data_IF_633533294023
#
_entry.id   IF_633533294023
#
_cell.length_a   1.000
_cell.length_b   1.000
_cell.length_c   1.000
_cell.angle_alpha   90.00
_cell.angle_beta   90.00
_cell.angle_gamma   90.00
#
_symmetry.space_group_name_H-M   'P 1'
#
loop_
_entity.id
_entity.type
_entity.pdbx_description
1 polymer ?
#
# COMPACT_ATOMS: atom_id res chain seq x y z
N UNK A 1 6.78 -15.21 -15.92
CA UNK A 1 6.05 -14.19 -17.54
C UNK A 1 5.65 -13.97 -18.01
N UNK A 2 4.42 -13.64 -18.12
CA UNK A 2 3.63 -14.03 -19.56
C UNK A 2 4.66 -12.75 -20.74
N UNK A 3 4.32 -13.11 -22.02
CA UNK A 3 4.94 -12.36 -22.97
C UNK A 3 5.38 -11.41 -22.77
N UNK A 4 4.39 -10.37 -22.27
CA UNK A 4 3.85 -8.94 -21.85
C UNK A 4 4.96 -8.53 -20.71
N UNK A 5 5.24 -9.33 -19.51
CA UNK A 5 5.80 -8.52 -18.38
C UNK A 5 7.10 -8.88 -18.89
N UNK A 6 8.33 -9.85 -19.64
CA UNK A 6 9.32 -10.00 -20.03
C UNK A 6 9.65 -8.63 -20.72
N UNK A 7 9.06 -8.19 -21.54
CA UNK A 7 8.86 -6.99 -22.86
C UNK A 7 9.59 -5.81 -21.65
N UNK A 8 8.39 -5.43 -21.29
CA UNK A 8 9.15 -4.74 -19.79
C UNK A 8 9.79 -4.67 -19.26
N UNK A 9 10.49 -5.94 -18.73
CA UNK A 9 11.84 -6.36 -18.53
C UNK A 9 12.82 -6.04 -19.08
N UNK A 10 13.06 -6.49 -20.05
CA UNK A 10 14.06 -6.08 -20.91
C UNK A 10 14.22 -4.78 -21.19
N UNK A 11 12.76 -3.97 -21.53
CA UNK A 11 13.07 -2.60 -22.06
C UNK A 11 14.07 -1.56 -20.64
N UNK A 12 13.37 -1.93 -19.50
CA UNK A 12 14.30 -1.46 -18.22
C UNK A 12 15.39 -2.02 -18.06
N UNK A 13 15.91 -3.17 -18.52
CA UNK A 13 17.29 -3.49 -18.40
C UNK A 13 17.93 -3.18 -19.46
N UNK A 14 17.59 -3.02 -20.21
CA UNK A 14 18.57 -1.94 -21.61
C UNK A 14 18.74 -0.23 -21.32
N UNK A 15 18.54 0.17 -20.41
CA UNK A 15 18.74 1.21 -20.15
C UNK A 15 20.12 1.45 -19.56
N UNK A 16 20.83 2.35 -19.15
CA UNK A 16 22.33 2.53 -19.08
C UNK A 16 22.64 2.11 -17.59
N UNK A 17 21.58 2.11 -16.70
CA UNK A 17 22.13 1.19 -15.35
C UNK A 17 21.43 -0.07 -15.37
N UNK A 18 20.57 -0.39 -15.80
CA UNK A 18 19.95 -1.81 -15.90
C UNK A 18 19.36 -1.87 -14.71
N UNK A 19 18.56 -0.91 -14.23
CA UNK A 19 17.79 -0.86 -12.97
C UNK A 19 16.04 -1.76 -13.69
N UNK A 20 16.24 -2.98 -12.89
CA UNK A 20 14.87 -3.84 -12.87
C UNK A 20 13.74 -3.15 -12.42
N UNK A 21 12.45 -2.89 -13.50
CA UNK A 21 11.52 -2.19 -13.02
C UNK A 21 10.12 -3.57 -12.24
N UNK A 22 10.17 -3.09 -11.13
CA UNK A 22 8.99 -4.14 -10.13
C UNK A 22 7.50 -3.68 -11.04
N UNK A 23 6.95 -4.90 -10.86
CA UNK A 23 5.13 -4.84 -11.65
C UNK A 23 4.09 -4.71 -10.48
N UNK A 24 3.38 -4.40 -9.78
CA UNK A 24 2.45 -4.59 -9.36
C UNK A 24 0.56 -4.94 -9.51
N UNK A 25 0.00 -5.15 -9.06
CA UNK A 25 -1.33 -5.57 -9.48
C UNK A 25 -1.85 -6.11 -7.92
N UNK A 26 -3.40 -5.67 -8.21
CA UNK A 26 -4.20 -6.02 -7.40
C UNK A 26 -4.77 -7.57 -6.88
N UNK A 27 -4.03 -8.11 -6.38
CA UNK A 27 -4.33 -9.46 -5.52
C UNK A 27 -4.82 -9.41 -4.39
N UNK A 28 -6.27 -8.51 -4.15
CA UNK A 28 -7.19 -8.57 -2.93
C UNK A 28 -7.71 -9.83 -2.59
N UNK A 29 -7.99 -11.03 -3.16
CA UNK A 29 -7.86 -12.38 -2.96
C UNK A 29 -7.90 -13.84 -3.69
N UNK A 30 -6.74 -13.60 -4.11
CA UNK A 30 -6.17 -14.70 -5.57
C UNK A 30 -5.61 -13.72 -6.73
N UNK A 31 -4.82 -14.51 -7.07
CA UNK A 31 -4.86 -13.81 -8.62
C UNK A 31 -5.68 -13.83 -9.93
N UNK A 32 -6.69 -12.54 -9.26
CA UNK A 32 -8.19 -12.91 -9.91
C UNK A 32 -7.92 -12.20 -11.48
N UNK A 33 -6.89 -11.28 -11.65
CA UNK A 33 -6.90 -10.22 -13.08
C UNK A 33 -6.13 -12.15 -14.32
N UNK A 34 -5.94 -12.73 -13.23
CA UNK A 34 -5.40 -14.05 -14.47
C UNK A 34 -6.45 -15.31 -14.60
N UNK A 35 -6.76 -15.63 -16.10
CA UNK A 35 -7.67 -16.68 -16.14
C UNK A 35 -7.18 -18.18 -15.55
N UNK A 36 -8.32 -18.67 -15.14
CA UNK A 36 -7.85 -19.75 -14.17
C UNK A 36 -6.98 -19.89 -12.72
N UNK A 37 -6.52 -18.98 -12.38
CA UNK A 37 -6.06 -18.36 -11.20
C UNK A 37 -7.22 -19.05 -9.67
N UNK A 38 -6.68 -19.35 -8.70
CA UNK A 38 -7.40 -19.66 -7.78
C UNK A 38 -8.03 -18.30 -6.98
N UNK A 39 -9.81 -18.38 -6.49
CA UNK A 39 -10.18 -17.17 -6.54
C UNK A 39 -10.12 -17.74 -4.90
N UNK A 40 -9.90 -16.61 -4.20
CA UNK A 40 -10.07 -17.25 -2.66
C UNK A 40 -11.80 -16.12 -2.14
N UNK A 41 -11.96 -16.59 -1.16
CA UNK A 41 -12.98 -15.88 -0.39
C UNK A 41 -12.54 -14.21 -0.02
N UNK A 42 -13.33 -12.92 -0.15
CA UNK A 42 -12.96 -12.11 0.49
C UNK A 42 -12.84 -11.84 1.75
N UNK A 43 -11.31 -11.00 1.71
CA UNK A 43 -11.24 -10.74 3.51
C UNK A 43 -12.32 -10.59 4.33
N UNK A 44 -13.52 -9.93 4.43
CA UNK A 44 -14.55 -10.13 5.39
C UNK A 44 -14.90 -11.62 5.71
N UNK A 45 -14.72 -12.34 4.76
CA UNK A 45 -14.99 -13.90 4.89
C UNK A 45 -14.13 -14.62 5.28
N UNK A 46 -13.24 -13.99 5.12
CA UNK A 46 -11.30 -14.95 6.01
C UNK A 46 -11.30 -14.51 7.12
N UNK A 47 -11.84 -12.97 7.77
CA UNK A 47 -11.90 -12.69 8.62
C UNK A 47 -12.50 -13.35 10.31
N UNK A 48 -13.62 -13.68 9.27
CA UNK A 48 -14.93 -15.29 10.32
C UNK A 48 -14.05 -16.28 10.67
N UNK A 49 -13.07 -16.93 9.64
CA UNK A 49 -12.47 -18.05 10.28
C UNK A 49 -11.52 -17.78 11.53
N UNK A 50 -11.18 -16.62 12.11
CA UNK A 50 -9.84 -16.42 12.89
C UNK A 50 -9.01 -17.32 13.13
N UNK A 51 -8.59 -17.65 11.58
CA UNK A 51 -7.56 -18.64 11.53
C UNK A 51 -6.20 -17.91 10.56
N UNK A 52 -5.15 -17.26 11.54
CA UNK A 52 -4.03 -16.47 11.08
C UNK A 52 -3.28 -17.67 10.45
N UNK A 53 -3.02 -19.18 10.20
CA UNK A 53 -2.67 -19.90 9.65
C UNK A 53 -2.74 -19.98 8.81
N UNK A 54 -4.27 -20.12 8.22
CA UNK A 54 -4.99 -20.61 7.12
C UNK A 54 -4.57 -18.85 6.29
N UNK A 55 -4.40 -18.01 6.64
CA UNK A 55 -4.25 -16.58 6.26
C UNK A 55 -2.63 -16.23 5.56
N UNK A 56 -2.06 -16.62 6.41
CA UNK A 56 -0.70 -17.39 5.88
C UNK A 56 -0.71 -17.97 4.82
N UNK A 57 -1.33 -19.49 5.01
CA UNK A 57 -1.73 -20.32 3.64
C UNK A 57 -1.19 -19.92 2.51
N UNK A 58 -2.83 -18.98 2.86
CA UNK A 58 -3.57 -18.45 1.60
C UNK A 58 -2.55 -17.13 1.12
N UNK A 59 -1.97 -16.64 2.00
CA UNK A 59 -0.95 -15.46 1.04
C UNK A 59 0.32 -16.19 0.18
N UNK A 60 0.62 -17.54 0.77
CA UNK A 60 1.81 -18.27 0.17
C UNK A 60 1.40 -18.81 -1.06
N UNK A 61 0.08 -19.44 -0.93
CA UNK A 61 -0.38 -19.74 -2.47
C UNK A 61 -0.45 -18.73 -3.60
N UNK A 62 -1.30 -17.77 -3.07
CA UNK A 62 -1.37 -16.47 -3.80
C UNK A 62 0.24 -16.03 -4.04
N UNK A 63 1.02 -16.14 -3.88
CA UNK A 63 2.56 -15.12 -4.05
C UNK A 63 3.06 -16.17 -5.08
N UNK A 64 2.75 -17.63 -5.25
CA UNK A 64 3.68 -18.38 -6.40
C UNK A 64 2.35 -18.63 -7.43
N UNK A 65 0.93 -18.04 -7.28
CA UNK A 65 0.24 -17.73 -9.02
C UNK A 65 0.71 -16.73 -9.05
N UNK A 66 0.51 -15.73 -8.20
CA UNK A 66 1.42 -14.18 -9.17
C UNK A 66 2.73 -14.60 -9.68
N UNK A 67 3.54 -15.02 -9.35
CA UNK A 67 4.88 -15.45 -9.35
C UNK A 67 5.01 -16.47 -10.73
N UNK A 68 3.82 -16.92 -10.89
CA UNK A 68 3.27 -18.25 -12.47
C UNK A 68 3.71 -16.83 -13.61
N UNK A 69 2.70 -15.79 -13.47
CA UNK A 69 2.72 -14.73 -14.21
C UNK A 69 3.64 -14.08 -14.61
N UNK A 70 4.45 -13.94 -13.23
CA UNK A 70 5.91 -13.16 -13.58
C UNK A 70 6.47 -11.97 -12.74
N UNK A 71 4.48 -11.73 -12.08
CA UNK A 71 4.22 -10.72 -11.26
C UNK A 71 4.88 -10.60 -9.91
N UNK A 72 5.73 -9.25 -9.13
CA UNK A 72 6.57 -9.26 -8.71
C UNK A 72 6.27 -8.87 -6.79
N UNK A 73 5.05 -7.97 -7.25
CA UNK A 73 3.96 -6.69 -6.30
C UNK A 73 2.68 -7.35 -6.60
N UNK A 74 2.05 -7.00 -4.77
CA UNK A 74 0.67 -7.60 -5.01
C UNK A 74 0.70 -5.72 -3.92
N UNK A 75 -0.63 -5.38 -4.25
CA UNK A 75 -1.48 -4.53 -3.36
C UNK A 75 -2.48 -4.95 -2.87
N UNK A 76 -1.74 -6.06 -1.96
CA UNK A 76 -2.32 -6.29 -0.69
C UNK A 76 -1.37 -6.88 0.43
N UNK A 77 -2.08 -6.85 1.93
CA UNK A 77 -3.78 -6.55 2.39
C UNK A 77 -4.06 -5.21 2.80
N UNK A 78 -5.47 -5.41 2.24
CA UNK A 78 -6.23 -3.86 2.46
C UNK A 78 -7.00 -4.42 4.34
N UNK A 79 -6.09 -3.91 5.00
CA UNK A 79 -6.02 -3.84 6.85
C UNK A 79 -6.77 -2.65 7.10
N UNK A 80 -8.07 -2.25 6.83
CA UNK A 80 -9.20 -0.99 6.50
C UNK A 80 -10.01 -2.17 7.85
N UNK A 81 -10.31 -1.23 9.20
CA UNK A 81 -11.15 -1.68 10.17
C UNK A 81 -12.65 -1.01 9.56
N UNK A 82 -12.92 -1.79 8.87
CA UNK A 82 -14.13 -1.14 8.40
C UNK A 82 -14.98 -1.35 9.20
N UNK A 83 -15.94 0.21 9.92
CA UNK A 83 -16.99 0.57 11.22
C UNK A 83 -18.17 1.09 10.16
N UNK A 84 -18.57 1.00 8.98
CA UNK A 84 -19.71 0.97 8.69
C UNK A 84 -19.43 0.28 7.89
N UNK A 85 -20.80 -0.59 7.20
CA UNK A 85 -20.90 -1.72 6.38
C UNK A 85 -21.70 -0.75 4.91
N UNK A 86 -22.08 -0.04 4.66
CA UNK A 86 -22.37 0.99 3.77
C UNK A 86 -21.04 1.30 2.46
N UNK A 87 -20.37 1.00 3.30
CA UNK A 87 -18.80 1.37 2.25
C UNK A 87 -18.58 0.44 1.38
N UNK A 88 -18.86 0.47 0.36
CA UNK A 88 -18.78 -0.24 -0.60
C UNK A 88 -17.06 -1.41 -0.91
N UNK A 89 -16.29 -0.73 0.37
CA UNK A 89 -14.81 -1.88 0.26
C UNK A 89 -14.99 -2.42 1.75
N UNK A 90 -16.14 -2.72 2.12
CA UNK A 90 -16.19 -3.26 3.51
C UNK A 90 -15.84 -4.94 3.50
N UNK A 91 -15.86 -5.45 2.23
CA UNK A 91 -15.83 -6.85 1.82
C UNK A 91 -14.05 -7.15 2.03
N UNK A 92 -13.32 -6.17 1.53
CA UNK A 92 -11.68 -6.05 1.71
C UNK A 92 -11.16 -5.93 2.76
N UNK A 93 -12.42 -5.47 4.12
CA UNK A 93 -11.71 -5.50 5.60
C UNK A 93 -12.47 -6.70 5.84
N UNK A 94 -11.34 -7.42 6.73
CA UNK A 94 -10.94 -8.63 7.79
C UNK A 94 -12.14 -8.96 8.55
N UNK A 95 -12.12 -7.24 9.61
CA UNK A 95 -13.74 -7.15 10.75
C UNK A 95 -13.34 -5.73 10.85
N UNK A 96 -14.63 -5.30 11.27
CA UNK A 96 -14.85 -4.05 11.78
C UNK A 96 -14.10 -4.58 13.29
N UNK A 97 -13.77 -5.31 14.05
CA UNK A 97 -12.96 -5.31 15.47
C UNK A 97 -11.22 -5.10 14.74
N UNK A 98 -10.59 -4.75 15.42
CA UNK A 98 -8.97 -4.10 14.94
C UNK A 98 -8.48 -5.67 15.38
N UNK A 99 -8.57 -5.73 16.31
CA UNK A 99 -7.66 -7.31 16.70
C UNK A 99 -7.93 -8.44 15.91
N UNK A 100 -8.77 -8.57 15.35
CA UNK A 100 -9.06 -9.66 14.27
C UNK A 100 -8.09 -9.07 13.03
N UNK A 101 -7.98 -7.98 12.37
CA UNK A 101 -7.64 -7.49 11.61
C UNK A 101 -6.06 -7.06 12.01
N UNK A 102 -5.43 -7.13 13.17
CA UNK A 102 -4.15 -7.65 13.51
C UNK A 102 -3.76 -9.35 13.15
N UNK A 103 -4.25 -9.94 13.83
CA UNK A 103 -4.83 -10.80 13.09
C UNK A 103 -4.21 -11.52 11.70
N UNK A 104 -5.03 -11.09 10.84
CA UNK A 104 -4.88 -11.52 9.16
C UNK A 104 -3.70 -10.32 8.95
N UNK A 105 -3.09 -10.00 9.70
CA UNK A 105 -1.84 -9.57 9.02
C UNK A 105 -0.91 -10.11 8.62
N UNK A 106 -0.39 -11.26 9.02
CA UNK A 106 0.35 -13.05 8.68
C UNK A 106 0.00 -13.19 7.32
N UNK A 107 -1.06 -12.93 6.41
CA UNK A 107 -1.04 -13.17 5.21
C UNK A 107 0.40 -12.20 4.48
N UNK A 108 0.98 -11.03 5.46
CA UNK A 108 2.40 -10.58 4.94
C UNK A 108 3.32 -11.33 5.07
N UNK A 109 3.60 -12.28 5.75
CA UNK A 109 4.48 -13.40 5.57
C UNK A 109 4.55 -14.37 4.96
N UNK A 110 2.88 -15.15 4.64
CA UNK A 110 2.59 -15.56 3.67
C UNK A 110 3.05 -14.97 2.08
N UNK A 111 2.84 -13.77 2.01
CA UNK A 111 3.52 -13.30 0.79
C UNK A 111 4.63 -12.86 0.08
N UNK A 112 5.00 -12.52 1.51
CA UNK A 112 7.32 -12.05 1.92
C UNK A 112 7.84 -13.16 1.70
N UNK A 113 7.22 -14.31 2.76
CA UNK A 113 8.27 -14.79 3.77
C UNK A 113 8.37 -14.41 5.02
N UNK A 114 8.87 -15.27 5.91
CA UNK A 114 9.37 -14.98 7.59
C UNK A 114 9.99 -14.14 7.33
N UNK A 115 9.99 -13.16 8.31
CA UNK A 115 11.37 -12.47 8.89
C UNK A 115 12.10 -13.21 9.87
N UNK A 116 13.48 -13.10 9.96
CA UNK A 116 14.48 -14.05 11.08
C UNK A 116 14.56 -13.11 12.10
N UNK A 117 15.00 -13.76 13.16
CA UNK A 117 16.10 -12.96 14.20
C UNK A 117 17.02 -11.84 13.98
N UNK A 118 17.84 -12.45 12.71
CA UNK A 118 18.30 -11.08 12.29
C UNK A 118 18.16 -10.12 11.42
N UNK A 119 17.11 -10.58 11.08
CA UNK A 119 16.33 -8.91 9.93
C UNK A 119 16.10 -7.25 10.84
N UNK A 120 16.45 -6.83 9.76
CA UNK A 120 16.22 -5.47 10.47
C UNK A 120 15.09 -5.01 10.97
N UNK A 121 15.20 -4.14 12.04
CA UNK A 121 13.34 -3.85 12.20
C UNK A 121 13.14 -2.92 11.38
N UNK A 122 12.05 -3.06 10.98
CA UNK A 122 11.10 -2.01 10.15
C UNK A 122 11.72 -1.77 8.12
N UNK A 123 12.80 -2.46 8.12
CA UNK A 123 12.96 -3.06 7.11
C UNK A 123 12.28 -3.86 6.20
N UNK A 124 11.95 -3.31 4.77
CA UNK A 124 11.47 -4.37 4.09
C UNK A 124 11.71 -5.66 3.73
N UNK A 125 10.95 -7.06 3.92
CA UNK A 125 11.48 -7.98 3.51
C UNK A 125 10.96 -9.15 2.79
N UNK A 126 11.57 -9.76 1.66
CA UNK A 126 11.10 -10.39 0.82
C UNK A 126 11.83 -11.29 0.48
N UNK A 127 11.64 -12.64 0.81
CA UNK A 127 12.33 -13.94 0.56
C UNK A 127 12.72 -14.72 -0.47
N UNK A 128 13.20 -14.47 -1.29
CA UNK A 128 13.49 -15.54 -2.61
C UNK A 128 12.02 -14.92 -3.67
N UNK A 129 12.63 -15.72 -4.50
CA UNK A 129 12.09 -15.60 -5.98
C UNK A 129 11.11 -16.09 -6.34
N UNK A 130 10.02 -17.21 -5.02
CA UNK A 130 9.01 -17.28 -4.71
C UNK A 130 8.08 -16.51 -4.49
N UNK A 131 8.46 -15.68 -3.65
CA UNK A 131 8.02 -14.72 -2.84
C UNK A 131 7.65 -13.69 -4.06
N UNK A 132 6.40 -12.27 -3.31
CA UNK A 132 5.85 -10.70 -3.74
C UNK A 132 6.38 -10.09 -2.80
N UNK A 133 6.27 -8.73 -2.97
CA UNK A 133 6.21 -7.45 -2.57
C UNK A 133 4.75 -7.73 -1.84
N UNK A 134 4.59 -7.21 -0.78
CA UNK A 134 3.64 -6.58 0.05
C UNK A 134 3.16 -5.54 0.07
N UNK A 135 2.08 -5.33 0.17
CA UNK A 135 1.51 -3.11 0.63
C UNK A 135 0.30 -3.29 1.33
N UNK A 136 0.37 -3.17 2.34
CA UNK A 136 -0.21 -2.82 3.74
C UNK A 136 -1.29 -1.38 3.27
N UNK A 137 -2.78 -1.24 2.77
CA UNK A 137 -3.44 -0.62 2.33
C UNK A 137 -4.86 -0.25 3.29
N UNK A 138 -5.33 0.80 3.05
CA UNK A 138 -5.06 2.39 2.62
C UNK A 138 -4.50 3.00 4.01
N UNK A 139 -3.57 3.68 3.83
CA UNK A 139 -3.16 4.76 4.94
C UNK A 139 -3.37 6.22 5.17
N UNK A 140 -4.67 6.10 6.13
CA UNK A 140 -4.89 5.43 7.15
C UNK A 140 -7.08 6.23 7.30
N UNK A 141 -7.07 4.92 8.32
CA UNK A 141 -8.62 4.95 8.46
C UNK A 141 -9.77 5.24 7.62
N UNK A 142 -8.83 4.73 6.31
CA UNK A 142 -9.88 4.44 5.00
C UNK A 142 -11.60 3.87 5.65
N UNK A 143 -11.59 3.20 6.44
CA UNK A 143 -12.76 2.23 6.81
C UNK A 143 -13.50 2.94 7.81
N UNK A 144 -13.21 4.36 8.85
CA UNK A 144 -14.27 5.03 9.04
C UNK A 144 -14.53 6.25 8.85
N UNK A 145 -14.86 6.21 7.38
CA UNK A 145 -14.65 7.75 6.69
C UNK A 145 -16.41 7.77 7.04
N UNK A 146 -17.25 8.95 6.71
CA UNK A 146 -18.21 9.76 7.22
C UNK A 146 -19.27 9.02 6.67
N UNK A 147 -20.73 8.52 7.16
CA UNK A 147 -21.63 7.44 6.23
C UNK A 147 -20.97 6.14 5.59
N UNK A 148 -19.92 5.86 5.56
CA UNK A 148 -19.52 5.30 4.75
C UNK A 148 -18.84 5.37 3.81
N UNK A 149 -18.53 6.56 2.82
CA UNK A 149 -18.67 7.03 1.66
C UNK A 149 -17.02 7.16 1.45
N UNK A 150 -17.33 6.56 0.53
CA UNK A 150 -15.70 5.88 0.02
C UNK A 150 -14.66 6.99 -0.46
N UNK A 151 -13.21 7.64 0.14
CA UNK A 151 -12.67 8.41 0.00
C UNK A 151 -12.79 9.25 0.62
N UNK A 152 -14.02 9.99 1.54
CA UNK A 152 -14.28 10.64 1.99
C UNK A 152 -13.31 10.79 3.70
N UNK A 153 -14.15 11.20 4.18
CA UNK A 153 -13.38 12.41 5.60
C UNK A 153 -14.06 11.60 6.79
N UNK A 154 -12.75 11.07 7.51
CA UNK A 154 -12.99 10.06 8.75
C UNK A 154 -12.54 10.95 9.89
N UNK A 155 -13.41 11.14 9.88
CA UNK A 155 -13.96 11.97 11.92
C UNK A 155 -13.68 11.54 13.04
N UNK A 156 -12.31 11.49 13.56
CA UNK A 156 -12.62 11.01 14.92
C UNK A 156 -11.10 11.56 15.59
N UNK A 157 -10.81 11.67 17.12
CA UNK A 157 -9.88 11.46 17.59
C UNK A 157 -8.41 10.78 17.38
N UNK A 158 -7.09 11.41 17.54
CA UNK A 158 -5.93 10.72 17.26
C UNK A 158 -5.95 9.41 18.48
N UNK A 159 -6.73 9.44 19.58
CA UNK A 159 -6.51 8.32 20.38
C UNK A 159 -6.97 6.69 19.74
N UNK A 160 -8.73 7.01 18.66
CA UNK A 160 -9.20 6.20 18.34
C UNK A 160 -8.66 6.15 16.91
N UNK A 161 -8.06 6.81 16.26
CA UNK A 161 -7.05 6.48 14.83
C UNK A 161 -6.17 5.68 15.15
N UNK A 162 -5.05 6.01 15.97
CA UNK A 162 -3.94 5.30 16.59
C UNK A 162 -4.32 3.59 17.69
N UNK A 163 -5.76 3.68 18.05
CA UNK A 163 -5.70 2.66 18.33
C UNK A 163 -6.45 1.61 17.72
N UNK A 164 -7.24 2.12 16.73
CA UNK A 164 -8.43 1.27 16.23
C UNK A 164 -7.32 1.02 14.62
N UNK A 165 -7.59 2.35 14.19
CA UNK A 165 -6.88 1.97 12.07
C UNK A 165 -5.40 1.92 12.35
N UNK A 166 -4.32 2.62 13.10
CA UNK A 166 -2.83 2.15 13.08
C UNK A 166 -2.48 0.94 13.43
N UNK A 167 -3.75 0.33 14.24
CA UNK A 167 -2.56 -1.14 14.97
C UNK A 167 -2.11 -2.10 14.48
N UNK A 168 -3.39 -2.00 13.27
CA UNK A 168 -2.88 -3.43 12.26
C UNK A 168 -1.57 -2.84 11.19
N UNK A 169 -0.88 -1.43 11.28
CA UNK A 169 0.27 -1.41 10.56
C UNK A 169 1.48 -1.34 11.22
N UNK A 170 1.27 -1.32 12.52
CA UNK A 170 2.28 -1.75 13.41
C UNK A 170 2.80 -3.01 13.26
N UNK A 171 1.99 -4.12 13.69
CA UNK A 171 2.26 -5.44 13.13
C UNK A 171 2.49 -6.54 11.79
N UNK A 172 1.88 -4.75 10.78
CA UNK A 172 2.60 -5.10 9.58
C UNK A 172 3.92 -4.76 9.02
N UNK A 173 4.54 -3.65 9.61
CA UNK A 173 5.70 -3.05 9.81
C UNK A 173 6.81 -4.11 10.76
N UNK A 174 6.16 -4.49 11.81
CA UNK A 174 6.89 -5.45 12.53
C UNK A 174 7.48 -6.85 11.68
N UNK A 175 6.33 -7.69 10.54
CA UNK A 175 6.61 -8.65 9.77
C UNK A 175 6.75 -7.77 8.51
N UNK A 176 7.73 -6.83 8.34
CA UNK A 176 8.56 -6.23 7.09
C UNK A 176 7.87 -6.32 6.48
N UNK A 177 6.25 -5.78 6.06
CA UNK A 177 6.14 -5.11 5.01
C UNK A 177 6.94 -5.00 4.51
N UNK A 178 6.59 -4.59 2.70
CA UNK A 178 7.52 -4.04 2.36
C UNK A 178 6.91 -2.36 1.25
N UNK A 179 5.88 -2.06 1.68
CA UNK A 179 5.14 -1.21 1.05
C UNK A 179 4.07 -1.22 1.87
N UNK A 180 3.81 0.50 1.92
CA UNK A 180 2.37 1.01 2.23
C UNK A 180 1.91 1.69 1.13
N UNK A 181 0.39 1.95 0.82
CA UNK A 181 -0.05 2.68 -0.07
C UNK A 181 -0.84 3.64 0.82
N UNK A 182 -1.39 4.95 0.26
CA UNK A 182 -2.42 6.00 0.85
C UNK A 182 -3.29 5.93 0.81
N UNK A 183 -4.43 6.51 1.33
CA UNK A 183 -5.41 6.57 1.02
C UNK A 183 -6.30 7.91 0.64
N UNK A 184 -6.97 7.60 0.15
CA UNK A 184 -7.79 8.67 -1.26
C UNK A 184 -8.71 9.64 0.48
N UNK A 185 -8.86 9.25 1.49
CA UNK A 185 -9.72 9.34 2.43
C UNK A 185 -8.89 11.08 2.96
N UNK A 186 -10.03 11.73 3.85
CA UNK A 186 -9.21 12.73 4.80
C UNK A 186 -8.84 11.94 6.71
N UNK A 187 -8.23 12.96 7.17
CA UNK A 187 -8.57 12.41 8.85
C UNK A 187 -8.72 13.89 9.13
N UNK A 188 -9.63 14.23 9.94
CA UNK A 188 -10.18 15.37 10.31
C UNK A 188 -9.98 16.65 9.39
N UNK A 189 -10.23 16.24 8.01
CA UNK A 189 -10.14 17.25 6.63
C UNK A 189 -8.57 17.18 6.20
N UNK A 190 -7.71 16.77 7.17
CA UNK A 190 -6.49 16.51 6.12
C UNK A 190 -6.27 15.63 5.00
N UNK A 191 -5.98 15.56 3.82
CA UNK A 191 -5.89 14.32 3.14
C UNK A 191 -4.70 13.61 3.71
N UNK A 192 -5.19 11.72 3.92
CA UNK A 192 -4.24 11.15 4.20
C UNK A 192 -2.68 10.80 3.41
N UNK A 193 -2.93 11.10 2.04
CA UNK A 193 -1.60 11.03 1.01
C UNK A 193 -0.72 12.22 1.58
N UNK A 194 -1.29 13.27 2.76
CA UNK A 194 -0.64 13.80 2.92
C UNK A 194 0.45 14.04 4.66
N UNK A 195 -0.06 13.07 5.24
CA UNK A 195 -0.16 12.76 6.51
C UNK A 195 1.20 11.69 6.88
N UNK A 196 1.55 11.02 5.81
CA UNK A 196 2.37 9.99 5.66
C UNK A 196 3.67 10.20 6.52
N UNK A 197 4.73 11.15 6.18
CA UNK A 197 5.88 11.08 6.57
C UNK A 197 6.10 11.93 7.97
N UNK A 198 5.12 12.75 8.97
CA UNK A 198 4.27 12.95 9.87
C UNK A 198 4.43 11.55 10.99
N UNK A 199 3.81 10.43 10.29
CA UNK A 199 3.37 9.21 11.30
C UNK A 199 4.60 8.05 10.95
N UNK A 200 4.83 7.91 9.50
CA UNK A 200 5.81 6.80 9.30
C UNK A 200 7.08 6.98 9.63
N UNK A 201 7.55 8.01 9.74
CA UNK A 201 9.26 8.40 9.46
C UNK A 201 9.87 9.28 10.55
N UNK A 202 9.54 10.41 11.10
CA UNK A 202 10.66 11.28 11.95
C UNK A 202 10.36 11.33 13.96
N UNK A 203 9.30 11.00 14.17
CA UNK A 203 9.00 10.94 15.69
C UNK A 203 9.07 10.15 16.55
N UNK A 204 9.34 10.41 17.94
CA UNK A 204 9.91 9.36 19.17
C UNK A 204 8.98 8.30 19.15
N UNK A 205 7.71 8.96 18.32
CA UNK A 205 6.51 6.62 18.52
C UNK A 205 6.51 6.18 17.33
N UNK A 206 7.32 6.41 16.29
CA UNK A 206 6.67 5.99 14.78
C UNK A 206 6.89 4.32 15.01
N UNK A 207 6.50 4.12 13.49
CA UNK A 207 6.15 2.83 13.30
C UNK A 207 7.85 2.36 12.68
N UNK A 208 8.60 3.39 12.48
CA UNK A 208 10.29 3.19 11.78
C UNK A 208 10.27 2.23 10.61
N UNK A 209 8.91 2.82 9.81
CA UNK A 209 8.94 1.81 8.34
C UNK A 209 9.87 2.55 7.34
N UNK A 210 10.81 1.45 6.89
CA UNK A 210 12.02 1.67 5.94
C UNK A 210 11.44 1.00 4.82
N UNK A 211 10.43 0.45 4.45
CA UNK A 211 10.04 0.41 3.14
C UNK A 211 9.85 1.55 2.01
N UNK A 212 8.79 1.47 1.20
CA UNK A 212 8.41 2.70 0.08
C UNK A 212 6.83 2.95 0.52
N UNK A 213 7.03 4.19 0.36
CA UNK A 213 5.34 4.06 0.54
C UNK A 213 4.88 4.54 -1.08
N UNK A 214 4.02 4.20 -1.58
CA UNK A 214 3.39 4.63 -2.84
C UNK A 214 1.74 5.11 -2.44
N UNK A 215 1.59 5.91 -3.75
CA UNK A 215 0.41 6.58 -3.65
C UNK A 215 -0.54 5.50 -3.59
N UNK A 216 -2.08 5.88 -3.91
CA UNK A 216 -2.81 5.16 -3.97
C UNK A 216 -3.00 5.83 -6.09
N UNK A 217 -3.94 4.57 -6.85
CA UNK A 217 -3.85 5.73 -7.95
C UNK A 217 -4.44 6.82 -7.99
N UNK A 218 -3.65 7.81 -8.92
CA UNK A 218 -4.61 9.51 -9.08
C UNK A 218 -4.28 9.71 -7.53
N UNK A 219 -3.70 9.59 -6.47
CA UNK A 219 -4.22 9.79 -5.10
C UNK A 219 -3.79 11.24 -4.90
N UNK A 220 -2.42 11.59 -5.71
CA UNK A 220 -2.03 12.63 -5.20
C UNK A 220 -2.66 14.15 -6.12
N UNK A 221 -3.57 13.75 -7.14
CA UNK A 221 -4.24 14.32 -7.62
C UNK A 221 -5.45 14.69 -7.47
N UNK A 222 -5.56 13.94 -6.17
CA UNK A 222 -7.20 13.91 -5.62
C UNK A 222 -6.76 14.91 -4.26
N UNK A 223 -5.54 15.43 -4.38
CA UNK A 223 -4.89 16.93 -3.08
C UNK A 223 -5.86 17.20 -3.25
N UNK A 224 -6.41 18.18 -4.88
CA UNK A 224 -7.21 19.09 -4.76
C UNK A 224 -8.73 19.23 -5.18
N UNK A 225 -9.47 19.92 -5.12
CA UNK A 225 -10.83 20.22 -5.05
C UNK A 225 -10.93 21.11 -6.40
N UNK A 226 -11.28 20.58 -7.57
CA UNK A 226 -11.62 19.38 -8.35
C UNK A 226 -10.34 18.61 -8.28
N UNK A 227 -10.16 17.55 -8.10
CA UNK A 227 -9.21 16.39 -8.26
C UNK A 227 -7.92 16.80 -9.89
N UNK A 228 -6.65 16.98 -9.43
CA UNK A 228 -6.01 17.82 -10.65
C UNK A 228 -5.91 18.96 -10.76
N UNK A 229 -6.84 20.03 -10.37
CA UNK A 229 -7.13 21.64 -10.77
C UNK A 229 -5.45 22.23 -10.65
N UNK A 230 -4.69 21.86 -9.66
CA UNK A 230 -3.17 22.25 -9.16
C UNK A 230 -2.30 21.04 -9.61
N UNK A 231 -2.02 20.24 -10.13
CA UNK A 231 -1.37 19.39 -10.39
C UNK A 231 0.47 19.46 -9.69
N UNK A 232 1.00 20.72 -9.88
CA UNK A 232 2.11 21.15 -9.85
C UNK A 232 2.25 21.34 -8.18
N UNK A 233 1.22 21.77 -7.46
CA UNK A 233 1.01 21.53 -5.77
C UNK A 233 0.67 20.09 -5.50
N UNK A 234 0.15 19.09 -6.04
CA UNK A 234 -0.20 17.82 -6.07
C UNK A 234 1.13 16.83 -5.95
N UNK A 235 2.01 17.35 -6.64
CA UNK A 235 3.48 16.77 -7.15
C UNK A 235 3.95 17.48 -5.48
N UNK A 236 4.47 18.91 -5.43
CA UNK A 236 5.33 19.19 -4.58
C UNK A 236 4.81 18.60 -2.98
N UNK A 237 3.33 18.81 -2.32
CA UNK A 237 2.55 18.33 -1.82
C UNK A 237 3.03 16.50 -1.17
N UNK A 238 2.84 16.08 -2.36
CA UNK A 238 2.67 15.27 -2.03
C UNK A 238 4.48 14.04 -1.76
N UNK A 239 4.75 15.00 -2.38
CA UNK A 239 6.31 14.11 -2.52
C UNK A 239 7.17 14.39 -1.31
N UNK A 240 7.14 15.97 -0.54
CA UNK A 240 7.08 16.33 0.68
C UNK A 240 5.93 15.95 1.99
N UNK A 241 5.41 15.30 1.50
CA UNK A 241 4.49 14.23 2.50
C UNK A 241 5.62 13.07 2.87
N UNK A 242 5.70 12.72 1.92
CA UNK A 242 6.96 11.62 2.22
C UNK A 242 6.75 10.06 1.01
N UNK A 243 5.62 10.59 0.04
CA UNK A 243 5.65 9.59 -0.95
C UNK A 243 6.81 9.31 -1.44
N UNK A 244 7.17 8.18 -1.78
CA UNK A 244 8.38 7.00 -2.62
C UNK A 244 8.03 7.07 -4.06
N UNK A 245 6.74 6.55 -4.35
CA UNK A 245 6.30 5.96 -5.44
C UNK A 245 5.01 6.48 -5.98
N UNK A 246 5.06 7.43 -6.93
CA UNK A 246 3.48 8.21 -7.56
C UNK A 246 2.47 7.27 -8.48
N UNK A 247 1.52 6.90 -8.24
CA UNK A 247 0.67 5.94 -9.33
C UNK A 247 -0.14 6.65 -10.13
N UNK A 248 0.69 7.34 -11.12
CA UNK A 248 0.37 8.40 -12.29
C UNK A 248 -1.09 7.84 -13.25
N UNK A 249 -1.13 6.40 -13.12
CA UNK A 249 -0.97 5.58 -13.92
C UNK A 249 -1.65 6.22 -15.82
N UNK A 250 -1.78 7.10 -16.19
CA UNK A 250 -1.49 7.87 -17.39
C UNK A 250 -0.81 9.31 -17.35
N UNK A 251 -0.51 9.43 -18.31
CA UNK A 251 0.53 10.59 -18.43
C UNK A 251 1.33 10.97 -17.65
N UNK A 252 2.55 10.29 -17.83
CA UNK A 252 4.16 10.04 -17.01
C UNK A 252 4.89 10.97 -17.46
N UNK A 253 4.62 12.03 -18.73
CA UNK A 253 5.52 12.77 -18.98
C UNK A 253 5.41 13.76 -17.90
N UNK A 254 3.42 14.57 -17.54
CA UNK A 254 3.71 15.15 -17.03
C UNK A 254 3.99 15.91 -15.28
N UNK A 255 4.05 14.28 -14.88
CA UNK A 255 4.73 13.93 -13.40
C UNK A 255 6.30 14.35 -13.79
N UNK A 256 7.02 13.52 -14.61
CA UNK A 256 8.08 13.61 -14.66
C UNK A 256 8.87 14.90 -14.85
N UNK A 257 7.91 15.84 -16.03
CA UNK A 257 8.34 16.84 -16.25
C UNK A 257 8.18 18.17 -14.42
N UNK A 258 6.85 17.73 -14.01
CA UNK A 258 6.65 18.80 -13.07
C UNK A 258 7.60 18.41 -11.66
N UNK A 259 7.94 17.33 -11.54
CA UNK A 259 9.07 17.11 -10.68
C UNK A 259 10.17 17.16 -10.47
N UNK A 260 10.75 17.10 -12.35
CA UNK A 260 12.19 17.53 -12.49
C UNK A 260 11.95 19.34 -12.68
N UNK A 261 11.18 19.85 -12.37
CA UNK A 261 10.80 21.20 -12.23
C UNK A 261 10.85 21.67 -10.83
N UNK A 262 10.20 21.31 -9.68
CA UNK A 262 10.11 21.46 -8.67
C UNK A 262 11.34 21.25 -8.28
N UNK A 263 12.61 19.92 -8.27
CA UNK A 263 13.70 19.43 -7.80
C UNK A 263 14.86 20.70 -8.22
N UNK A 264 14.87 20.87 -10.06
CA UNK A 264 15.60 22.26 -10.67
C UNK A 264 15.60 23.34 -9.76
N UNK A 265 14.23 23.88 -9.20
CA UNK A 265 13.85 25.12 -8.83
C UNK A 265 14.04 25.15 -7.39
N UNK A 266 14.58 23.86 -6.58
CA UNK A 266 14.72 23.66 -5.09
C UNK A 266 13.78 23.73 -4.12
N UNK A 267 12.30 23.62 -4.88
CA UNK A 267 11.05 23.12 -3.92
C UNK A 267 11.08 22.02 -3.49
N UNK A 268 11.52 21.02 -3.98
CA UNK A 268 11.82 19.76 -3.28
C UNK A 268 13.33 19.86 -3.32
N UNK A 269 14.21 19.28 -2.07
CA UNK A 269 14.95 19.52 -1.66
C UNK A 269 15.51 17.97 -1.50
N UNK A 270 16.94 17.70 -2.33
CA UNK A 270 17.77 16.44 -2.43
C UNK A 270 18.60 16.47 -1.45
N UNK A 271 17.86 15.44 0.01
CA UNK A 271 18.63 15.21 0.87
C UNK A 271 19.90 14.23 0.38
N UNK A 272 21.09 15.35 0.76
CA UNK A 272 22.37 14.56 0.65
C UNK A 272 22.88 13.63 1.89
#
# INVERSE_FOLDING_TARGET
MGQHGQRFQNGALSTRLGIPYIFGIDVVHGHSAAYGATIFPHNSGLGVTRDPLLIKKIGAAIALEVRATGIQYTFAPCIAVCRDPRCGRCYESYNEDPEIVRLMTEIISGLQGEITDDSEKGAPFVNGQQKIVACAKHYVGDGETHLGENTDNTMISSKKMFGIHMSAYNDSVIKGVATIMTSYSSWNGVKCTLTVSQQLVTSKNKLKFKGFVISDCQGIDSITDPPHANYTYSILAGINAGIDMVMVPLNDTEFIDGLTYLVKNKFIVLYQ
#
